data_IF_473081591079
#
_entry.id   IF_473081591079
#
_cell.length_a   1.000
_cell.length_b   1.000
_cell.length_c   1.000
_cell.angle_alpha   90.00
_cell.angle_beta   90.00
_cell.angle_gamma   90.00
#
_symmetry.space_group_name_H-M   'P 1'
#
loop_
_entity.id
_entity.type
_entity.pdbx_description
1 polymer ?
#
# COMPACT_ATOMS: atom_id res chain seq x y z
N UNK A 1 -22.91 5.68 -10.54
CA UNK A 1 -21.82 4.40 -10.86
C UNK A 1 -20.18 5.46 -10.24
N UNK A 2 -19.42 4.36 -9.63
CA UNK A 2 -18.32 4.93 -8.61
C UNK A 2 -17.46 4.95 -9.45
N UNK A 3 -16.09 5.41 -9.24
CA UNK A 3 -15.34 5.55 -10.48
C UNK A 3 -14.27 3.93 -10.22
N UNK A 4 -14.41 3.55 -9.57
CA UNK A 4 -13.76 1.87 -9.84
C UNK A 4 -14.89 0.59 -10.26
N UNK A 5 -16.11 0.99 -10.34
CA UNK A 5 -17.35 0.40 -11.00
C UNK A 5 -16.72 -0.91 -11.94
N UNK A 6 -17.02 -2.09 -10.80
CA UNK A 6 -16.57 -3.31 -11.83
C UNK A 6 -14.89 -3.48 -11.88
N UNK A 7 -14.11 -2.59 -11.31
CA UNK A 7 -13.14 -2.91 -11.19
C UNK A 7 -12.81 -4.17 -9.79
N UNK A 8 -11.73 -4.70 -9.76
CA UNK A 8 -11.39 -5.84 -8.35
C UNK A 8 -9.59 -5.94 -8.38
N UNK A 9 -9.79 -5.22 -6.94
CA UNK A 9 -8.36 -5.29 -6.42
C UNK A 9 -7.92 -6.24 -5.11
N UNK A 10 -6.78 -6.16 -5.34
CA UNK A 10 -6.01 -6.60 -4.28
C UNK A 10 -5.37 -5.35 -3.11
N UNK A 11 -5.41 -5.64 -2.28
CA UNK A 11 -5.02 -4.66 -1.18
C UNK A 11 -4.07 -5.32 0.14
N UNK A 12 -3.05 -4.95 -0.14
CA UNK A 12 -2.29 -5.91 0.67
C UNK A 12 -2.52 -5.32 2.41
N UNK A 13 -2.49 -5.84 3.12
CA UNK A 13 -2.58 -5.06 5.29
C UNK A 13 -3.60 -4.22 4.91
N UNK A 14 -4.34 -4.57 4.41
CA UNK A 14 -6.44 -4.06 3.61
C UNK A 14 -6.80 -3.90 5.26
N UNK A 15 -6.50 -4.91 6.32
CA UNK A 15 -6.94 -4.92 7.79
C UNK A 15 -7.66 -3.20 8.09
N UNK A 16 -6.30 -2.44 8.55
CA UNK A 16 -5.59 -1.34 9.35
C UNK A 16 -5.03 -0.32 8.41
N UNK A 17 -5.38 1.04 8.85
CA UNK A 17 -4.61 2.35 8.67
C UNK A 17 -4.67 1.94 7.28
N UNK A 18 -3.81 2.78 6.39
CA UNK A 18 -4.23 3.31 5.24
C UNK A 18 -4.53 2.00 3.93
N UNK A 19 -4.18 1.13 4.43
CA UNK A 19 -4.39 -0.08 3.48
C UNK A 19 -6.42 0.00 3.74
N UNK A 20 -6.54 -0.20 5.13
CA UNK A 20 -8.06 -0.49 5.71
C UNK A 20 -8.81 0.95 4.57
N UNK A 21 -8.26 2.31 4.94
CA UNK A 21 -8.35 3.59 3.92
C UNK A 21 -9.18 3.51 2.55
N UNK A 22 -7.92 2.40 2.06
CA UNK A 22 -7.79 1.93 0.80
C UNK A 22 -8.78 1.32 0.31
N UNK A 23 -8.91 0.31 1.07
CA UNK A 23 -10.21 -0.45 0.49
C UNK A 23 -11.33 -0.32 0.81
N UNK A 24 -11.56 0.32 2.38
CA UNK A 24 -13.26 1.17 2.39
C UNK A 24 -13.51 2.43 0.88
N UNK A 25 -12.67 2.98 0.39
CA UNK A 25 -12.65 3.96 -0.90
C UNK A 25 -12.80 3.12 -1.75
N UNK A 26 -12.04 2.05 -1.82
CA UNK A 26 -12.05 0.86 -3.36
C UNK A 26 -13.72 0.37 -3.26
N UNK A 27 -14.35 -0.18 -2.22
CA UNK A 27 -15.75 -0.65 -1.91
C UNK A 27 -16.73 0.70 -2.49
N UNK A 28 -16.51 1.66 -1.76
CA UNK A 28 -17.39 2.84 -1.46
C UNK A 28 -17.72 3.32 -3.15
N UNK A 29 -16.52 3.25 -4.24
CA UNK A 29 -16.01 3.42 -5.82
C UNK A 29 -16.87 2.35 -6.50
N UNK A 30 -17.08 1.34 -5.83
CA UNK A 30 -17.74 0.02 -6.53
C UNK A 30 -16.76 -1.22 -6.90
N UNK A 31 -15.71 -1.13 -6.41
CA UNK A 31 -15.02 -2.38 -6.09
C UNK A 31 -14.93 -3.09 -5.59
N UNK A 32 -14.81 -4.26 -6.09
CA UNK A 32 -14.57 -5.66 -5.61
C UNK A 32 -13.07 -5.68 -4.92
N UNK A 33 -12.57 -6.16 -3.78
CA UNK A 33 -11.84 -6.02 -3.15
C UNK A 33 -11.39 -7.34 -2.14
N UNK A 34 -10.42 -7.78 -2.34
CA UNK A 34 -9.61 -8.58 -1.72
C UNK A 34 -8.50 -8.23 -1.17
N UNK A 35 -8.37 -8.84 0.16
CA UNK A 35 -7.05 -7.81 0.71
C UNK A 35 -6.29 -9.14 1.73
N UNK A 36 -5.01 -8.56 2.63
CA UNK A 36 -4.58 -9.35 3.52
C UNK A 36 -4.57 -8.80 4.86
N UNK A 37 -4.21 -9.92 6.04
CA UNK A 37 -4.11 -9.39 7.18
C UNK A 37 -2.64 -10.13 7.94
N UNK A 38 -1.99 -9.25 8.45
CA UNK A 38 -0.68 -10.14 8.89
C UNK A 38 -1.51 -11.49 10.04
N UNK A 39 -1.75 -11.03 11.17
CA UNK A 39 -2.23 -12.11 12.15
C UNK A 39 -3.53 -10.99 12.66
N UNK A 40 -4.32 -9.74 12.19
CA UNK A 40 -5.46 -9.18 12.94
C UNK A 40 -6.78 -10.20 12.67
N UNK A 41 -6.96 -11.03 12.81
CA UNK A 41 -8.12 -12.03 11.65
C UNK A 41 -9.56 -11.11 12.37
N UNK A 42 -9.65 -10.65 13.68
CA UNK A 42 -10.82 -9.39 14.21
C UNK A 42 -10.97 -8.81 13.34
N UNK A 43 -10.03 -7.60 13.47
CA UNK A 43 -9.70 -6.31 12.62
C UNK A 43 -10.17 -6.95 10.75
N UNK A 44 -9.73 -7.61 10.42
CA UNK A 44 -10.27 -8.56 8.74
C UNK A 44 -11.79 -8.86 8.49
N UNK A 45 -11.90 -9.67 9.71
CA UNK A 45 -13.38 -9.66 9.73
C UNK A 45 -14.26 -8.87 9.88
N UNK A 46 -13.83 -7.67 10.65
CA UNK A 46 -14.68 -6.39 10.89
C UNK A 46 -14.54 -5.27 9.26
N UNK A 47 -13.47 -5.35 8.87
CA UNK A 47 -13.23 -4.27 7.54
C UNK A 47 -13.65 -5.19 6.45
N UNK A 48 -13.82 -6.63 6.17
CA UNK A 48 -14.96 -7.51 5.51
C UNK A 48 -15.91 -7.48 5.63
N UNK A 49 -16.56 -7.42 7.04
CA UNK A 49 -18.20 -7.17 6.78
C UNK A 49 -18.61 -5.20 6.54
N UNK A 50 -17.51 -4.11 7.13
CA UNK A 50 -17.62 -3.21 6.52
C UNK A 50 -17.91 -2.59 4.72
N UNK A 51 -16.69 -3.42 4.10
CA UNK A 51 -16.67 -3.27 2.70
C UNK A 51 -18.00 -3.80 2.05
N UNK A 52 -18.21 -5.37 2.53
CA UNK A 52 -19.56 -5.71 1.86
C UNK A 52 -20.83 -4.84 2.24
N UNK A 53 -20.78 -4.19 3.32
CA UNK A 53 -21.85 -3.38 3.43
C UNK A 53 -22.79 -2.09 2.02
N UNK A 54 -20.97 -1.84 1.59
CA UNK A 54 -21.00 -1.39 0.12
C UNK A 54 -21.84 -1.83 -1.34
N UNK A 55 -21.90 -3.44 -0.76
CA UNK A 55 -22.79 -3.61 -1.72
C UNK A 55 -21.54 -4.60 -2.89
N UNK A 56 -20.51 -4.80 -2.49
CA UNK A 56 -19.20 -5.15 -3.36
C UNK A 56 -19.20 -6.50 -2.96
N UNK A 57 -17.85 -7.67 -3.71
CA UNK A 57 -17.40 -8.28 -2.99
C UNK A 57 -16.24 -8.36 -2.33
N UNK A 58 -16.44 -8.65 -0.94
CA UNK A 58 -14.80 -8.75 -0.27
C UNK A 58 -14.23 -10.02 0.60
N UNK A 59 -13.63 -9.88 0.33
CA UNK A 59 -12.94 -11.09 1.21
C UNK A 59 -11.37 -11.01 1.76
N UNK A 60 -11.06 -11.64 2.37
CA UNK A 60 -9.38 -11.61 2.93
C UNK A 60 -9.22 -12.90 2.90
N UNK A 61 -7.38 -13.03 3.40
CA UNK A 61 -6.80 -13.86 3.63
C UNK A 61 -5.91 -13.49 4.94
N UNK A 62 -5.47 -14.56 6.27
CA UNK A 62 -4.03 -14.05 6.60
C UNK A 62 -3.00 -14.65 6.04
N UNK A 63 -1.94 -13.70 5.37
CA UNK A 63 -0.76 -13.97 5.22
C UNK A 63 0.43 -12.72 5.40
N UNK A 64 1.43 -13.93 6.12
CA UNK A 64 2.79 -13.09 6.23
C UNK A 64 3.52 -12.87 4.58
N UNK A 65 3.83 -11.57 4.31
CA UNK A 65 4.57 -11.28 3.24
C UNK A 65 5.56 -11.75 3.02
N UNK A 66 6.55 -12.12 4.09
CA UNK A 66 7.80 -12.86 4.01
C UNK A 66 8.08 -13.90 3.75
N UNK A 67 6.56 -15.22 4.57
CA UNK A 67 6.40 -15.95 4.26
C UNK A 67 6.51 -17.24 2.72
N UNK A 68 7.06 -17.95 2.70
CA UNK A 68 7.64 -18.54 1.44
C UNK A 68 6.20 -18.98 0.59
N UNK A 69 6.07 -18.63 -0.10
CA UNK A 69 4.98 -18.98 -1.35
C UNK A 69 3.29 -17.63 -1.22
N UNK A 70 4.20 -16.62 -0.34
CA UNK A 70 3.44 -15.83 0.00
C UNK A 70 2.15 -15.47 -1.08
N UNK A 71 3.32 -15.29 -2.10
CA UNK A 71 2.97 -14.14 -3.68
C UNK A 71 1.74 -15.45 -4.34
N UNK A 72 1.87 -16.45 -4.31
CA UNK A 72 1.41 -17.55 -5.25
C UNK A 72 -0.27 -17.21 -4.54
N UNK A 73 -0.03 -17.74 -2.96
CA UNK A 73 -1.26 -17.68 -2.18
C UNK A 73 -1.88 -16.44 -2.51
N UNK A 74 -1.18 -15.60 -2.26
CA UNK A 74 -1.98 -14.64 -2.65
C UNK A 74 -2.74 -14.51 -3.39
N UNK A 75 -2.50 -14.71 -4.95
CA UNK A 75 -2.90 -14.43 -6.28
C UNK A 75 -3.77 -15.20 -6.40
N UNK A 76 -3.71 -16.77 -6.15
CA UNK A 76 -4.64 -18.28 -6.17
C UNK A 76 -6.03 -17.52 -5.38
N UNK A 77 -5.77 -17.16 -3.97
CA UNK A 77 -6.66 -16.73 -2.95
C UNK A 77 -7.78 -15.27 -3.40
N UNK A 78 -6.99 -14.62 -4.07
CA UNK A 78 -7.54 -13.27 -5.06
C UNK A 78 -8.95 -13.63 -5.96
N UNK A 79 -8.08 -14.51 -6.59
CA UNK A 79 -9.01 -14.88 -8.28
C UNK A 79 -9.90 -15.68 -7.55
N UNK A 80 -9.88 -16.30 -6.50
CA UNK A 80 -11.11 -17.26 -5.82
C UNK A 80 -12.40 -16.48 -5.22
N UNK A 81 -11.97 -15.23 -4.67
CA UNK A 81 -12.64 -14.24 -4.06
C UNK A 81 -13.12 -13.90 -4.94
N UNK A 82 -12.37 -12.84 -5.75
CA UNK A 82 -13.20 -11.72 -7.12
C UNK A 82 -12.63 -11.97 -8.28
N UNK A 83 -12.52 -12.83 -8.71
CA UNK A 83 -12.25 -13.35 -10.26
C UNK A 83 -10.56 -12.88 -10.34
N UNK A 84 -10.56 -12.56 -11.58
CA UNK A 84 -9.44 -11.96 -12.03
C UNK A 84 -9.08 -10.27 -11.82
N UNK A 85 -7.85 -9.87 -10.26
CA UNK A 85 -7.54 -8.46 -10.18
C UNK A 85 -7.14 -7.86 -11.35
N UNK A 86 -7.35 -6.32 -11.30
CA UNK A 86 -7.07 -5.46 -12.54
C UNK A 86 -6.53 -4.42 -11.72
N UNK A 87 -6.28 -4.77 -10.33
CA UNK A 87 -5.94 -3.45 -9.07
C UNK A 87 -5.18 -4.19 -8.34
N UNK A 88 -3.65 -3.87 -8.19
CA UNK A 88 -2.54 -4.00 -6.94
C UNK A 88 -2.22 -2.68 -6.36
N UNK A 89 -2.94 -2.67 -5.09
CA UNK A 89 -2.07 -2.13 -4.19
C UNK A 89 -1.36 -2.65 -3.00
N UNK A 90 -0.09 -2.15 -3.00
CA UNK A 90 1.14 -2.93 -2.48
C UNK A 90 1.11 -2.40 -1.23
N UNK A 91 0.66 -2.54 -0.25
CA UNK A 91 0.16 -1.15 1.72
C UNK A 91 1.40 -1.89 2.28
N UNK A 92 0.88 -3.62 2.59
CA UNK A 92 1.68 -4.43 3.46
C UNK A 92 3.00 -3.91 3.52
N UNK A 93 3.73 -3.10 5.03
CA UNK A 93 4.62 -2.73 5.25
C UNK A 93 4.99 -3.23 6.67
N UNK A 94 6.28 -3.39 7.31
CA UNK A 94 6.99 -3.19 8.96
C UNK A 94 8.28 -2.39 8.35
N UNK A 95 8.67 -1.71 9.88
CA UNK A 95 9.69 -1.25 10.14
C UNK A 95 9.77 -1.25 11.55
N UNK A 96 11.32 -1.35 11.72
CA UNK A 96 11.49 -0.90 13.32
C UNK A 96 12.33 0.02 13.44
N UNK A 97 12.95 0.76 14.52
CA UNK A 97 13.97 1.33 15.10
C UNK A 97 14.66 1.21 15.80
N UNK A 98 16.07 0.91 15.19
CA UNK A 98 17.40 0.57 15.54
C UNK A 98 18.68 1.42 14.71
N UNK A 99 19.12 1.56 15.52
CA UNK A 99 20.51 2.90 15.41
C UNK A 99 21.06 1.74 13.91
N UNK A 100 21.79 2.56 13.18
CA UNK A 100 22.37 2.15 12.43
C UNK A 100 23.72 1.01 12.31
N UNK A 101 24.00 1.07 13.65
CA UNK A 101 25.17 0.29 13.93
C UNK A 101 24.70 -0.58 14.71
N UNK A 102 23.85 -0.80 15.39
CA UNK A 102 23.19 -1.85 16.63
C UNK A 102 21.89 -2.69 15.28
N UNK A 103 21.69 -2.10 14.31
CA UNK A 103 20.80 -3.11 12.95
C UNK A 103 21.43 -4.45 12.99
N UNK A 104 20.68 -5.62 13.20
CA UNK A 104 20.69 -6.82 12.80
C UNK A 104 20.61 -7.20 11.32
N UNK A 105 20.97 -8.05 10.78
CA UNK A 105 21.03 -8.89 9.30
C UNK A 105 19.60 -9.47 9.45
N UNK A 106 18.79 -9.53 10.66
CA UNK A 106 17.90 -10.61 10.52
C UNK A 106 15.95 -9.51 10.16
N UNK A 107 16.92 -8.10 11.36
CA UNK A 107 15.94 -7.04 10.96
C UNK A 107 15.71 -6.40 9.98
N UNK A 108 17.01 -5.67 9.06
CA UNK A 108 17.46 -5.70 8.20
C UNK A 108 16.85 -6.87 7.01
N UNK A 109 16.95 -7.99 6.59
CA UNK A 109 16.18 -8.89 5.88
C UNK A 109 14.29 -9.23 6.31
N UNK A 110 14.22 -9.08 7.29
CA UNK A 110 12.37 -8.93 7.76
C UNK A 110 12.18 -7.74 6.88
N UNK A 111 12.90 -6.43 6.75
CA UNK A 111 12.09 -5.26 6.30
C UNK A 111 12.21 -5.12 4.85
N UNK A 112 13.27 -5.65 4.63
CA UNK A 112 13.58 -6.24 2.67
C UNK A 112 12.49 -6.69 2.77
N UNK A 113 12.41 -8.17 2.74
CA UNK A 113 11.20 -9.24 2.76
C UNK A 113 10.08 -8.17 2.30
N UNK A 114 9.96 -7.99 3.44
CA UNK A 114 7.99 -7.06 3.50
C UNK A 114 7.91 -6.46 2.56
N UNK A 115 8.84 -5.06 2.76
CA UNK A 115 8.69 -4.12 1.79
C UNK A 115 8.90 -4.11 0.19
N UNK A 116 10.04 -5.02 -0.31
CA UNK A 116 10.87 -4.63 -1.40
C UNK A 116 10.71 -6.14 -2.13
N UNK A 117 10.86 -6.94 -1.61
CA UNK A 117 10.89 -8.42 -2.30
C UNK A 117 9.25 -8.41 -2.91
N UNK A 118 8.88 -8.69 -1.24
CA UNK A 118 6.96 -9.15 -1.49
C UNK A 118 6.34 -8.38 -2.79
N UNK A 119 6.58 -7.02 -2.36
CA UNK A 119 5.85 -5.78 -3.44
C UNK A 119 6.33 -6.25 -5.07
N UNK A 120 7.75 -6.77 -5.07
CA UNK A 120 8.21 -6.84 -6.40
C UNK A 120 7.71 -8.29 -7.02
N UNK A 121 7.53 -9.13 -6.54
CA UNK A 121 7.40 -10.39 -7.21
C UNK A 121 5.67 -10.64 -7.35
N UNK A 122 4.89 -10.00 -6.26
CA UNK A 122 3.54 -9.59 -6.26
C UNK A 122 3.02 -8.66 -7.43
N UNK A 123 3.93 -8.09 -8.04
CA UNK A 123 3.60 -7.17 -9.21
C UNK A 123 4.07 -7.95 -10.34
N UNK A 124 4.80 -8.68 -10.40
CA UNK A 124 5.44 -9.55 -11.60
C UNK A 124 4.68 -10.64 -11.87
N UNK A 125 3.84 -11.16 -10.29
CA UNK A 125 2.97 -12.51 -10.36
C UNK A 125 1.57 -11.76 -11.04
N UNK A 126 0.93 -10.95 -10.38
CA UNK A 126 -0.34 -9.59 -10.91
C UNK A 126 0.14 -9.65 -12.24
N UNK A 127 0.81 -8.79 -13.00
CA UNK A 127 1.23 -8.95 -14.36
C UNK A 127 1.30 -9.77 -15.38
N UNK A 128 1.89 -11.01 -14.98
CA UNK A 128 1.97 -12.21 -15.97
C UNK A 128 0.60 -12.45 -16.21
N UNK A 129 -0.18 -12.27 -14.65
CA UNK A 129 -1.58 -13.43 -14.98
C UNK A 129 -2.49 -12.56 -16.29
N UNK A 130 -2.37 -10.69 -16.00
CA UNK A 130 -2.79 -9.63 -16.39
C UNK A 130 -2.82 -9.95 -18.42
N UNK A 131 -1.14 -10.28 -18.72
CA UNK A 131 -0.82 -10.23 -19.80
C UNK A 131 -1.19 -11.53 -20.31
N UNK A 132 -1.28 -12.99 -19.68
CA UNK A 132 -1.87 -14.04 -19.91
C UNK A 132 -3.47 -13.30 -20.55
N UNK A 133 -3.94 -12.99 -19.86
CA UNK A 133 -5.30 -12.40 -19.91
C UNK A 133 -5.73 -11.47 -21.05
N UNK A 134 -4.81 -10.97 -21.39
CA UNK A 134 -4.89 -9.32 -22.02
C UNK A 134 -5.06 -8.68 -21.97
N UNK A 135 -5.45 -8.38 -20.25
CA UNK A 135 -6.05 -7.20 -19.69
C UNK A 135 -5.77 -6.24 -19.38
N UNK A 136 -5.63 -5.01 -19.28
CA UNK A 136 -5.02 -3.79 -18.84
C UNK A 136 -5.37 -3.89 -17.38
N UNK A 137 -3.94 -2.98 -16.41
CA UNK A 137 -4.53 -3.37 -14.88
C UNK A 137 -3.56 -1.92 -14.50
N UNK A 138 -3.47 -1.39 -13.12
CA UNK A 138 -3.01 -0.66 -12.00
C UNK A 138 -2.60 -1.25 -11.10
N UNK A 139 -1.23 -0.73 -10.69
CA UNK A 139 -0.41 -1.12 -9.63
C UNK A 139 -0.06 0.20 -8.95
N UNK A 140 -0.94 0.09 -7.40
CA UNK A 140 -0.38 1.16 -6.34
C UNK A 140 0.05 1.33 -5.08
N UNK A 141 1.75 1.15 -5.49
CA UNK A 141 2.67 1.49 -4.46
C UNK A 141 3.18 2.52 -3.34
N UNK A 142 2.58 1.81 -2.13
CA UNK A 142 2.50 2.79 -0.69
C UNK A 142 4.21 2.62 0.02
N UNK A 143 4.29 3.92 -0.55
CA UNK A 143 6.20 4.75 -0.43
C UNK A 143 6.08 5.38 1.23
N UNK A 144 6.71 6.06 0.68
CA UNK A 144 7.11 7.13 1.88
C UNK A 144 7.62 8.34 1.85
N UNK A 145 7.80 9.41 2.26
CA UNK A 145 8.39 10.62 2.00
C UNK A 145 10.13 9.94 2.31
N UNK A 146 10.53 8.80 3.56
CA UNK A 146 11.17 8.36 4.23
C UNK A 146 12.34 7.87 2.71
N UNK A 147 11.49 7.62 1.50
CA UNK A 147 12.44 6.99 -0.01
C UNK A 147 13.30 8.02 -0.06
N UNK A 148 13.12 9.31 0.03
CA UNK A 148 14.27 10.32 -0.75
C UNK A 148 14.69 11.52 0.52
N UNK A 149 13.90 11.11 2.06
CA UNK A 149 14.81 11.97 3.07
C UNK A 149 15.22 11.17 4.24
N UNK A 150 16.42 11.39 5.10
CA UNK A 150 17.00 10.85 6.10
C UNK A 150 16.12 11.04 7.28
N UNK A 151 15.65 9.86 8.14
CA UNK A 151 15.26 9.65 9.48
C UNK A 151 16.10 8.82 10.56
N UNK A 152 16.10 9.23 11.61
CA UNK A 152 17.44 8.49 12.49
C UNK A 152 16.60 7.26 12.86
N UNK A 153 17.32 6.10 12.75
CA UNK A 153 17.12 4.73 13.07
C UNK A 153 16.49 4.18 12.36
N UNK A 154 16.11 4.56 11.12
CA UNK A 154 15.29 3.50 9.99
C UNK A 154 15.86 3.66 8.48
N UNK A 155 17.17 3.48 8.28
CA UNK A 155 17.77 3.17 7.25
C UNK A 155 17.23 1.98 6.22
N UNK A 156 17.18 1.23 6.94
CA UNK A 156 16.96 -0.44 6.39
C UNK A 156 15.34 -0.30 5.46
N UNK A 157 14.05 0.26 6.34
CA UNK A 157 13.48 1.08 6.23
C UNK A 157 13.12 1.87 4.70
N UNK A 158 14.17 3.29 4.74
CA UNK A 158 14.08 4.12 3.98
C UNK A 158 15.02 3.15 2.85
N UNK A 159 15.95 2.66 2.90
CA UNK A 159 16.72 1.88 1.96
C UNK A 159 15.42 0.92 1.26
N UNK A 160 14.58 0.43 2.03
CA UNK A 160 13.36 -0.60 1.36
C UNK A 160 12.09 0.55 0.63
N UNK A 161 12.13 1.26 0.79
CA UNK A 161 11.46 2.46 0.33
C UNK A 161 11.89 2.93 -1.05
N UNK A 162 12.81 3.72 -0.99
CA UNK A 162 13.66 4.14 -2.06
C UNK A 162 13.76 3.16 -3.18
N UNK A 163 13.64 1.93 -2.57
CA UNK A 163 13.98 0.63 -3.48
C UNK A 163 12.63 0.46 -4.26
N UNK A 164 11.55 0.69 -3.45
CA UNK A 164 10.05 0.41 -4.15
C UNK A 164 9.85 1.87 -4.77
N UNK A 165 10.22 2.56 -4.80
CA UNK A 165 10.40 3.89 -5.91
C UNK A 165 10.97 3.32 -7.15
N UNK A 166 11.77 2.86 -6.93
CA UNK A 166 12.86 2.63 -8.24
C UNK A 166 11.58 1.37 -8.63
N UNK A 167 11.16 0.44 -7.97
CA UNK A 167 10.83 -0.84 -8.58
C UNK A 167 9.45 0.13 -9.80
N UNK A 168 8.93 1.40 -8.78
CA UNK A 168 7.92 2.22 -9.50
C UNK A 168 8.09 1.98 -10.84
N UNK A 169 9.35 2.55 -11.31
CA UNK A 169 9.90 3.44 -12.32
C UNK A 169 9.87 2.03 -13.15
N UNK A 170 11.03 1.32 -12.98
CA UNK A 170 11.74 0.22 -13.76
C UNK A 170 10.23 -0.73 -14.51
N UNK A 171 9.00 -0.92 -13.04
CA UNK A 171 8.18 -2.16 -13.94
C UNK A 171 6.97 -0.75 -14.63
N UNK A 172 6.61 0.10 -14.45
CA UNK A 172 6.10 0.84 -15.22
C UNK A 172 6.72 1.00 -16.50
N UNK A 173 7.90 1.13 -16.87
CA UNK A 173 8.52 1.12 -18.15
C UNK A 173 8.21 -0.01 -18.77
N UNK A 174 8.27 -1.21 -17.71
CA UNK A 174 8.23 -2.73 -18.50
C UNK A 174 7.14 -3.06 -18.94
N UNK A 175 5.85 -2.54 -17.97
CA UNK A 175 5.07 -3.37 -17.75
C UNK A 175 3.67 -2.00 -18.73
N UNK A 176 4.16 -0.71 -19.40
CA UNK A 176 3.37 -0.28 -20.49
C UNK A 176 3.05 -0.46 -21.55
N UNK A 177 3.70 -1.43 -22.26
CA UNK A 177 3.12 -2.10 -23.77
C UNK A 177 2.06 -2.74 -23.70
N UNK A 178 2.06 -3.95 -22.40
CA UNK A 178 0.53 -4.62 -21.59
C UNK A 178 -0.41 -3.87 -21.23
N UNK A 179 -0.71 -2.59 -21.23
CA UNK A 179 -1.36 -1.60 -20.61
C UNK A 179 -1.79 -1.28 -19.13
N UNK A 180 -0.47 -2.22 -18.18
CA UNK A 180 -0.57 -2.17 -16.98
C UNK A 180 -0.38 -1.01 -16.65
N UNK A 181 -0.30 0.12 -15.54
CA UNK A 181 0.03 1.58 -15.10
C UNK A 181 0.69 0.84 -13.81
N UNK A 182 1.78 1.51 -13.38
CA UNK A 182 2.13 1.51 -11.92
C UNK A 182 2.97 2.55 -11.25
N UNK A 183 2.19 2.92 -10.45
CA UNK A 183 2.85 4.53 -10.02
C UNK A 183 2.59 4.11 -8.02
N UNK A 184 2.55 5.31 -7.45
CA UNK A 184 3.98 5.19 -6.27
C UNK A 184 2.65 6.17 -5.62
N UNK A 185 2.46 6.41 -4.31
CA UNK A 185 1.65 7.60 -3.26
C UNK A 185 2.66 7.04 -1.76
N UNK A 186 3.18 8.16 -1.61
CA UNK A 186 4.11 8.85 -0.70
C UNK A 186 3.49 9.50 0.50
N UNK A 187 3.29 8.64 1.82
CA UNK A 187 2.09 9.40 2.67
C UNK A 187 3.87 10.16 3.08
N UNK A 188 3.27 11.28 3.56
CA UNK A 188 4.30 11.86 5.00
C UNK A 188 3.81 10.92 6.25
N UNK A 189 4.05 12.45 7.47
CA UNK A 189 3.40 11.51 8.97
C UNK A 189 1.69 11.36 8.70
N UNK A 190 1.94 9.96 9.14
CA UNK A 190 0.51 9.65 9.34
C UNK A 190 0.19 8.80 10.00
N UNK A 191 -1.15 9.00 10.75
CA UNK A 191 -1.19 8.15 12.48
C UNK A 191 -1.77 6.88 11.91
N UNK A 192 -1.28 5.66 12.09
CA UNK A 192 -1.71 4.15 11.78
C UNK A 192 -1.41 3.44 12.93
N UNK A 193 -1.97 2.17 13.23
CA UNK A 193 -1.52 1.03 14.42
C UNK A 193 0.14 1.14 14.19
N UNK A 194 0.80 0.85 13.37
CA UNK A 194 1.95 0.71 13.82
C UNK A 194 2.92 1.80 14.11
N UNK A 195 2.35 3.01 14.26
CA UNK A 195 2.71 4.19 14.84
C UNK A 195 1.88 4.63 16.35
N UNK A 196 1.18 3.73 16.81
CA UNK A 196 0.46 4.44 17.61
C UNK A 196 0.43 4.87 19.03
N UNK A 197 1.65 3.99 19.21
CA UNK A 197 3.00 4.36 20.71
C UNK A 197 3.13 5.85 20.35
N UNK A 198 3.24 6.36 19.63
CA UNK A 198 3.80 7.71 18.79
C UNK A 198 2.35 8.61 19.35
N UNK A 199 1.08 8.53 18.71
CA UNK A 199 0.04 9.07 18.43
C UNK A 199 -1.18 8.98 19.37
N UNK A 200 -1.00 7.80 20.50
CA UNK A 200 -2.08 7.18 21.03
C UNK A 200 -1.40 7.84 22.70
N UNK A 201 -0.02 7.33 22.86
CA UNK A 201 0.49 6.98 23.70
C UNK A 201 1.09 8.84 24.61
N UNK A 202 1.31 9.48 23.13
CA UNK A 202 1.76 11.00 23.81
C UNK A 202 1.28 11.85 22.51
N UNK A 203 0.09 12.34 22.83
CA UNK A 203 -0.85 13.29 21.88
C UNK A 203 -0.10 14.35 22.01
N UNK A 204 0.47 14.79 22.99
CA UNK A 204 1.05 16.33 22.60
C UNK A 204 2.55 16.73 21.87
N UNK A 205 3.22 15.38 21.97
CA UNK A 205 4.06 15.19 20.82
C UNK A 205 3.81 15.03 19.51
N UNK A 206 2.73 14.31 19.40
CA UNK A 206 2.01 14.06 18.10
C UNK A 206 1.63 15.45 17.45
N UNK A 207 0.85 16.39 18.27
CA UNK A 207 0.14 17.48 17.86
C UNK A 207 1.29 18.49 17.90
N UNK A 208 2.50 18.30 18.48
CA UNK A 208 3.57 19.31 18.67
C UNK A 208 4.55 18.64 17.10
N UNK A 209 5.00 17.40 16.56
CA UNK A 209 5.48 17.52 15.43
C UNK A 209 4.85 17.50 13.51
N UNK A 210 3.12 18.01 14.25
CA UNK A 210 2.17 18.42 13.43
C UNK A 210 1.84 19.48 13.00
N UNK A 211 2.90 20.52 14.01
CA UNK A 211 3.37 22.34 13.70
C UNK A 211 3.99 22.15 12.64
N UNK A 212 5.41 21.38 12.46
CA UNK A 212 5.86 21.26 11.49
C UNK A 212 5.50 21.28 9.90
N UNK A 213 4.70 20.30 9.71
CA UNK A 213 3.70 20.29 8.77
C UNK A 213 2.83 21.30 8.24
N UNK A 214 3.05 21.90 6.67
CA UNK A 214 2.69 23.00 6.47
C UNK A 214 0.86 23.16 6.63
N UNK A 215 0.21 22.02 6.43
CA UNK A 215 -1.20 21.97 6.51
C UNK A 215 -1.30 21.71 8.24
N UNK A 216 -0.58 21.85 9.57
CA UNK A 216 -0.75 22.34 10.45
C UNK A 216 -1.04 20.74 11.49
N UNK A 217 -0.85 19.78 11.15
CA UNK A 217 -1.41 18.09 11.33
C UNK A 217 -0.91 17.28 10.85
N UNK A 218 -0.70 15.97 10.90
CA UNK A 218 -0.52 14.51 10.80
C UNK A 218 -1.24 14.50 10.08
N UNK A 219 -1.06 13.88 8.81
CA UNK A 219 -1.86 12.97 8.25
C UNK A 219 -3.31 11.73 8.31
N UNK A 220 -4.10 11.34 8.45
CA UNK A 220 -4.90 10.50 8.64
C UNK A 220 -4.85 9.12 7.81
N UNK A 221 -4.70 7.82 7.48
CA UNK A 221 -5.43 7.11 6.33
C UNK A 221 -5.74 7.39 5.19
N UNK A 222 -7.20 7.81 5.88
CA UNK A 222 -8.40 8.48 5.00
C UNK A 222 -7.64 9.66 3.97
N UNK A 223 -6.49 10.12 4.01
CA UNK A 223 -5.91 11.56 3.72
C UNK A 223 -5.59 10.72 2.08
N UNK A 224 -4.54 9.78 2.49
CA UNK A 224 -4.16 8.83 1.22
C UNK A 224 -5.33 8.09 0.62
N UNK A 225 -6.06 7.71 0.80
CA UNK A 225 -7.40 6.88 -0.02
C UNK A 225 -7.57 7.36 -1.37
N UNK A 226 -7.79 8.94 -1.73
CA UNK A 226 -8.17 9.80 -2.90
C UNK A 226 -7.25 9.46 -3.66
N UNK A 227 -5.79 9.44 -3.52
CA UNK A 227 -5.01 9.13 -4.40
C UNK A 227 -4.77 8.13 -4.95
N UNK A 228 -5.11 6.53 -4.32
CA UNK A 228 -4.99 5.82 -4.02
C UNK A 228 -6.08 5.08 -5.43
N UNK A 229 -7.45 6.06 -4.94
CA UNK A 229 -8.70 5.73 -6.06
C UNK A 229 -8.44 6.39 -7.52
N UNK A 230 -7.61 7.53 -7.07
CA UNK A 230 -7.26 8.34 -8.45
C UNK A 230 -6.50 7.30 -9.37
N UNK A 231 -5.27 6.48 -8.81
CA UNK A 231 -4.42 5.72 -9.85
C UNK A 231 -5.19 4.40 -10.41
N UNK A 232 -5.59 4.15 -9.60
CA UNK A 232 -6.72 2.97 -9.56
C UNK A 232 -7.41 3.05 -10.71
N UNK A 233 -7.82 4.31 -11.06
CA UNK A 233 -9.45 4.70 -12.00
C UNK A 233 -8.80 4.70 -13.20
N UNK A 234 -9.48 5.30 -14.25
CA UNK A 234 -9.40 5.69 -15.45
C UNK A 234 -8.73 7.13 -15.81
N UNK A 235 -8.93 8.10 -14.68
CA UNK A 235 -8.59 9.43 -14.17
C UNK A 235 -7.29 9.28 -15.05
N UNK A 236 -6.51 8.56 -14.11
CA UNK A 236 -5.16 8.40 -14.41
C UNK A 236 -4.64 7.19 -15.97
N UNK A 237 -5.57 7.56 -16.53
CA UNK A 237 -4.97 6.47 -17.75
C UNK A 237 -3.65 7.12 -18.51
N UNK A 238 -3.50 8.32 -18.62
CA UNK A 238 -2.02 8.60 -18.95
C UNK A 238 -0.71 8.87 -18.10
N UNK A 239 -0.89 7.94 -16.68
CA UNK A 239 0.08 8.03 -15.66
C UNK A 239 0.54 7.03 -15.41
N UNK A 240 1.93 6.67 -15.77
CA UNK A 240 2.95 5.63 -15.29
C UNK A 240 3.60 5.81 -14.83
N UNK A 241 4.82 5.27 -13.52
CA UNK A 241 5.87 5.83 -13.04
C UNK A 241 6.17 7.00 -12.19
N UNK A 242 4.62 7.74 -12.44
CA UNK A 242 4.88 8.94 -10.97
C UNK A 242 4.65 8.27 -9.27
N UNK A 243 5.30 9.18 -8.82
CA UNK A 243 4.82 9.60 -7.66
C UNK A 243 4.07 10.84 -6.73
N UNK A 244 2.94 10.27 -6.07
CA UNK A 244 2.08 11.28 -5.31
C UNK A 244 2.50 11.30 -4.02
N UNK A 245 3.22 12.54 -3.65
CA UNK A 245 3.44 13.01 -1.92
C UNK A 245 1.77 13.22 -1.67
N UNK A 246 1.19 12.63 -0.42
CA UNK A 246 0.21 13.26 0.32
C UNK A 246 0.95 13.49 1.83
N UNK A 247 1.45 14.66 1.86
CA UNK A 247 1.97 14.75 3.17
C UNK A 247 1.48 15.99 4.00
N UNK A 248 0.70 16.75 3.81
CA UNK A 248 0.67 18.10 4.13
C UNK A 248 1.42 19.28 3.85
N UNK A 249 2.28 19.13 2.44
CA UNK A 249 3.48 19.78 2.21
C UNK A 249 4.98 19.84 3.04
N UNK A 250 4.74 18.43 3.51
CA UNK A 250 6.00 18.47 4.30
C UNK A 250 7.47 18.33 3.32
N UNK A 251 7.05 17.78 2.02
CA UNK A 251 8.34 17.65 1.25
C UNK A 251 8.38 19.11 0.25
N UNK A 252 7.77 19.72 0.32
CA UNK A 252 8.28 21.24 -0.05
C UNK A 252 8.67 22.28 0.84
N UNK A 253 9.19 21.68 1.89
CA UNK A 253 10.45 22.06 3.22
C UNK A 253 11.63 22.63 2.61
#
# INVERSE_FOLDING_TARGET
MGRLDGRRAIVTGGANGIGRAIATAFAREGCDVFFTALNDEPAARSTRAELRGYGVAADFTLLDAAATGAVDRLMDAAAAAVGLPDVLVNNAATATRTGFLDLTPEEYDRVMEVNLRFPFFATQAFAARLRAAGAPGSVVNISSLSASSAVSAMAHYQCSKAGLSMLTRSAAYELAPFGIRVNTVSPGLTATKSNAVQWRDDPDLWRERGKDIPLGRPGRPEDLAGAAVFLASAESAWMTGGDIAVDGGEVAL
#
